data_IF_487136400641
#
_entry.id   IF_487136400641
#
_cell.length_a   1.000
_cell.length_b   1.000
_cell.length_c   1.000
_cell.angle_alpha   90.00
_cell.angle_beta   90.00
_cell.angle_gamma   90.00
#
_symmetry.space_group_name_H-M   'P 1'
#
loop_
_entity.id
_entity.type
_entity.pdbx_description
1 polymer ?
#
# COMPACT_ATOMS: atom_id res chain seq x y z
N UNK A 1 -11.63 -22.85 -15.12
CA UNK A 1 -11.92 -23.32 -13.45
C UNK A 1 -13.41 -22.39 -13.58
N UNK A 2 -14.13 -22.63 -13.23
CA UNK A 2 -15.12 -21.77 -12.51
C UNK A 2 -15.13 -20.86 -11.63
N UNK A 3 -14.94 -19.70 -11.75
CA UNK A 3 -15.08 -18.39 -10.36
C UNK A 3 -16.42 -19.37 -9.43
N UNK A 4 -15.99 -19.91 -8.39
CA UNK A 4 -16.58 -19.96 -7.07
C UNK A 4 -16.69 -18.74 -6.15
N UNK A 5 -17.38 -17.87 -6.19
CA UNK A 5 -18.39 -16.99 -5.29
C UNK A 5 -16.59 -16.71 -4.86
N UNK A 6 -16.44 -15.44 -5.09
CA UNK A 6 -15.15 -14.48 -4.92
C UNK A 6 -15.79 -13.86 -3.18
N UNK A 7 -17.07 -13.51 -3.55
CA UNK A 7 -17.78 -12.28 -2.82
C UNK A 7 -18.72 -12.79 -1.35
N UNK A 8 -18.14 -12.82 -0.68
CA UNK A 8 -18.84 -13.22 0.47
C UNK A 8 -20.21 -13.31 0.74
N UNK A 9 -20.75 -14.26 1.27
CA UNK A 9 -22.45 -13.70 1.49
C UNK A 9 -22.75 -12.93 2.70
N UNK A 10 -23.84 -12.44 2.17
CA UNK A 10 -24.63 -12.11 3.94
C UNK A 10 -24.94 -12.40 4.61
N UNK A 11 -25.06 -14.19 4.63
CA UNK A 11 -25.19 -14.95 5.88
C UNK A 11 -23.38 -14.82 6.24
N UNK A 12 -22.66 -14.59 5.55
CA UNK A 12 -20.92 -14.74 6.26
C UNK A 12 -20.75 -13.86 6.79
N UNK A 13 -21.04 -12.18 6.56
CA UNK A 13 -21.11 -11.20 6.85
C UNK A 13 -22.16 -10.85 8.18
N UNK A 14 -23.11 -11.26 8.34
CA UNK A 14 -24.05 -11.16 9.64
C UNK A 14 -23.61 -11.98 10.54
N UNK A 15 -23.03 -13.55 10.07
CA UNK A 15 -22.01 -13.71 11.48
C UNK A 15 -21.06 -13.42 11.89
N UNK A 16 -20.56 -12.59 11.31
CA UNK A 16 -19.22 -11.84 11.72
C UNK A 16 -19.66 -10.23 13.02
N UNK A 17 -21.01 -10.16 12.04
CA UNK A 17 -21.99 -8.84 13.05
C UNK A 17 -22.07 -9.83 14.95
N UNK A 18 -22.60 -11.02 14.39
CA UNK A 18 -23.17 -11.85 15.77
C UNK A 18 -22.12 -11.68 16.73
N UNK A 19 -20.93 -12.39 16.00
CA UNK A 19 -19.30 -12.33 16.69
C UNK A 19 -18.91 -11.03 17.28
N UNK A 20 -19.06 -9.97 16.42
CA UNK A 20 -19.31 -8.52 16.97
C UNK A 20 -19.87 -8.15 18.41
N UNK A 21 -21.17 -8.43 18.34
CA UNK A 21 -21.78 -8.24 19.35
C UNK A 21 -21.58 -9.15 20.60
N UNK A 22 -21.10 -10.46 20.49
CA UNK A 22 -20.88 -11.89 21.67
C UNK A 22 -19.58 -10.85 22.22
N UNK A 23 -18.85 -10.16 21.46
CA UNK A 23 -17.11 -9.37 22.08
C UNK A 23 -17.77 -8.46 22.77
N UNK A 24 -18.74 -7.56 21.96
CA UNK A 24 -18.90 -6.38 23.09
C UNK A 24 -19.60 -6.58 24.21
N UNK A 25 -20.50 -7.57 24.07
CA UNK A 25 -21.18 -8.14 26.07
C UNK A 25 -19.73 -8.63 26.62
N UNK A 26 -19.24 -9.47 25.99
CA UNK A 26 -17.88 -9.80 26.77
C UNK A 26 -16.92 -8.77 27.37
N UNK A 27 -17.03 -7.50 26.83
CA UNK A 27 -16.33 -6.27 26.94
C UNK A 27 -16.64 -5.98 28.72
N UNK A 28 -18.33 -5.42 27.86
CA UNK A 28 -19.53 -4.77 28.82
C UNK A 28 -19.18 -5.54 30.56
N UNK A 29 -19.46 -6.70 30.41
CA UNK A 29 -18.90 -7.67 31.83
C UNK A 29 -17.52 -7.07 32.02
N UNK A 30 -16.71 -6.70 31.60
CA UNK A 30 -15.73 -6.52 32.58
C UNK A 30 -15.39 -5.32 33.75
N UNK A 31 -16.73 -4.32 33.20
CA UNK A 31 -16.98 -3.15 34.03
C UNK A 31 -15.65 -2.20 33.99
N UNK A 32 -14.71 -2.70 32.94
CA UNK A 32 -13.43 -1.13 32.60
C UNK A 32 -13.48 -1.45 31.04
N UNK A 33 -13.30 -0.25 30.65
CA UNK A 33 -13.10 0.35 29.14
C UNK A 33 -11.95 -0.90 28.77
N UNK A 34 -11.87 -1.33 27.37
CA UNK A 34 -10.89 -2.06 27.32
C UNK A 34 -10.24 -1.35 26.07
N UNK A 35 -9.05 -1.44 25.85
CA UNK A 35 -8.07 -0.91 24.77
C UNK A 35 -7.90 -1.84 24.12
N UNK A 36 -7.81 -1.00 22.70
CA UNK A 36 -6.79 -1.69 21.85
C UNK A 36 -6.19 -0.45 21.09
N UNK A 37 -4.78 -1.19 20.74
CA UNK A 37 -3.28 -0.84 19.78
C UNK A 37 -3.35 -1.52 18.71
N UNK A 38 -3.64 -0.88 17.59
CA UNK A 38 -2.90 -1.22 16.24
C UNK A 38 -1.61 -0.67 15.43
N UNK A 39 -0.99 -1.18 15.16
CA UNK A 39 0.26 -1.57 14.87
C UNK A 39 0.50 -1.58 13.47
N UNK A 40 0.63 -0.42 12.40
CA UNK A 40 0.91 -0.90 10.98
C UNK A 40 2.42 -1.18 10.47
N UNK A 41 3.02 -1.98 10.09
CA UNK A 41 3.98 -2.12 9.43
C UNK A 41 3.90 -2.44 8.03
N UNK A 42 4.00 -1.66 6.96
CA UNK A 42 4.05 -2.25 5.95
C UNK A 42 3.88 -0.79 4.72
N UNK A 43 2.67 -1.22 3.81
CA UNK A 43 2.60 -0.36 2.79
C UNK A 43 1.00 0.11 2.74
N UNK A 44 0.54 0.88 2.09
CA UNK A 44 -0.54 1.45 2.35
C UNK A 44 -2.07 0.54 1.89
N UNK A 45 -1.53 -0.96 1.53
CA UNK A 45 -3.29 -1.77 1.49
C UNK A 45 -2.86 -2.27 3.15
N UNK A 46 -1.42 -2.63 3.59
CA UNK A 46 -1.80 -2.63 4.90
C UNK A 46 -2.61 -1.73 6.21
N UNK A 47 -2.08 -0.14 5.55
CA UNK A 47 -2.92 0.84 6.39
C UNK A 47 -4.36 0.59 6.07
N UNK A 48 -5.27 0.10 4.72
CA UNK A 48 -6.41 0.03 4.60
C UNK A 48 -7.08 -0.85 5.39
N UNK A 49 -5.91 -2.04 5.50
CA UNK A 49 -6.45 -3.89 6.19
C UNK A 49 -6.38 -2.98 7.93
N UNK A 50 -5.84 -2.52 8.50
CA UNK A 50 -5.64 -1.87 9.69
C UNK A 50 -7.13 -1.36 9.70
N UNK A 51 -6.98 -0.13 9.09
CA UNK A 51 -8.56 0.65 9.15
C UNK A 51 -9.69 -0.17 9.55
N UNK A 52 -9.73 -1.21 8.82
CA UNK A 52 -11.11 -2.55 9.31
C UNK A 52 -10.68 -3.15 10.27
N UNK A 53 -9.79 -3.76 10.35
CA UNK A 53 -9.61 -4.12 12.13
C UNK A 53 -9.51 -2.85 13.12
N UNK A 54 -9.34 -1.62 12.88
CA UNK A 54 -10.20 -0.50 14.19
C UNK A 54 -11.40 -0.39 14.19
N UNK A 55 -11.91 -0.68 13.03
CA UNK A 55 -13.36 -0.42 13.05
C UNK A 55 -13.74 -1.81 13.27
N UNK A 56 -13.67 -3.08 13.21
CA UNK A 56 -14.08 -3.91 13.81
C UNK A 56 -14.25 -3.80 15.32
N UNK A 57 -12.96 -3.41 15.86
CA UNK A 57 -12.50 -3.54 17.36
C UNK A 57 -13.21 -2.20 17.69
N UNK A 58 -13.60 -1.13 17.53
CA UNK A 58 -14.55 -0.02 17.43
C UNK A 58 -16.10 -0.65 17.75
N UNK A 59 -16.32 -1.47 16.99
CA UNK A 59 -18.11 -2.06 16.83
C UNK A 59 -17.79 -3.46 18.13
N UNK A 60 -16.92 -3.72 18.51
CA UNK A 60 -16.58 -4.59 19.64
C UNK A 60 -16.79 -3.18 20.77
N UNK A 61 -16.46 -2.44 20.64
CA UNK A 61 -16.05 -1.17 21.87
C UNK A 61 -15.42 -0.97 22.39
N UNK A 62 -13.99 -1.65 22.05
CA UNK A 62 -12.68 -0.90 21.94
C UNK A 62 -12.71 0.59 21.89
N UNK A 63 -11.88 1.19 22.52
CA UNK A 63 -11.14 2.31 23.00
C UNK A 63 -9.95 2.24 22.08
N UNK A 64 -9.40 3.07 21.75
CA UNK A 64 -7.52 3.11 21.09
C UNK A 64 -6.83 3.74 22.08
N UNK A 65 -5.61 3.18 22.20
CA UNK A 65 -4.50 3.72 23.28
C UNK A 65 -3.30 3.55 22.28
N UNK A 66 -2.12 4.48 22.71
CA UNK A 66 -0.62 4.70 21.87
C UNK A 66 0.38 3.70 22.43
N UNK A 67 -0.10 3.52 23.94
CA UNK A 67 0.97 2.22 24.69
C UNK A 67 0.80 0.91 24.73
N UNK A 68 1.44 0.53 24.36
CA UNK A 68 1.47 -0.92 24.58
C UNK A 68 0.88 -1.23 26.14
N UNK A 69 1.52 -1.18 26.96
CA UNK A 69 1.30 -1.41 28.49
C UNK A 69 -0.44 -1.01 29.05
N UNK A 70 -1.06 0.11 28.17
CA UNK A 70 -2.36 0.18 28.42
C UNK A 70 -3.27 -0.71 27.54
N UNK A 71 -3.08 -1.15 26.43
CA UNK A 71 -3.66 -1.89 25.46
C UNK A 71 -3.87 -3.15 26.56
N UNK A 72 -5.75 -3.51 26.14
CA UNK A 72 -6.01 -5.09 26.12
C UNK A 72 -5.49 -6.22 25.25
N UNK A 73 -5.81 -5.45 24.23
CA UNK A 73 -5.63 -6.34 22.48
C UNK A 73 -4.69 -5.02 21.77
N UNK A 74 -3.57 -6.05 21.62
CA UNK A 74 -2.40 -5.21 20.28
C UNK A 74 -2.40 -6.47 19.33
N UNK A 75 -2.50 -5.72 17.95
CA UNK A 75 -2.70 -5.96 16.43
C UNK A 75 -1.62 -5.64 15.75
N UNK A 76 -0.52 -6.80 15.46
CA UNK A 76 0.79 -5.85 14.52
C UNK A 76 -0.15 -6.54 13.48
N UNK A 77 0.26 -5.51 12.16
CA UNK A 77 -0.51 -5.85 10.89
C UNK A 77 0.84 -5.61 10.17
N UNK A 78 1.13 -6.65 9.50
CA UNK A 78 2.80 -7.07 8.93
C UNK A 78 2.52 -7.11 7.27
N UNK A 79 4.13 -6.82 7.35
CA UNK A 79 4.15 -6.56 5.20
C UNK A 79 5.76 -7.83 4.82
N UNK A 80 5.14 -8.69 3.84
CA UNK A 80 6.55 -9.53 3.53
C UNK A 80 7.17 -9.11 2.50
N UNK A 81 6.74 -7.68 2.30
CA UNK A 81 7.84 -7.33 1.04
C UNK A 81 9.34 -6.64 1.91
N UNK A 82 8.94 -6.37 3.00
CA UNK A 82 9.76 -5.33 3.17
C UNK A 82 10.87 -5.99 4.87
N UNK A 83 12.38 -6.13 4.51
CA UNK A 83 13.34 -7.24 4.99
C UNK A 83 13.10 -6.51 6.50
N UNK A 84 13.40 -5.67 6.77
CA UNK A 84 13.00 -4.40 8.15
C UNK A 84 12.48 -4.24 8.67
N UNK A 85 11.44 -4.26 7.70
CA UNK A 85 9.21 -4.50 8.17
C UNK A 85 9.91 -5.82 9.87
N UNK A 86 9.79 -7.07 8.56
CA UNK A 86 10.21 -8.09 9.69
C UNK A 86 10.79 -8.55 10.46
N UNK A 87 12.07 -7.86 10.40
CA UNK A 87 13.05 -7.75 11.72
C UNK A 87 11.90 -7.14 13.15
N UNK A 88 11.71 -5.62 12.65
CA UNK A 88 11.59 -4.77 13.63
C UNK A 88 10.11 -5.53 13.98
N UNK A 89 9.07 -6.13 13.46
CA UNK A 89 8.09 -6.93 13.93
C UNK A 89 8.51 -8.07 14.74
N UNK A 90 9.79 -8.84 14.47
CA UNK A 90 10.31 -9.52 15.59
C UNK A 90 10.30 -9.22 16.67
N UNK A 91 11.43 -7.87 16.72
CA UNK A 91 11.67 -7.36 17.88
C UNK A 91 10.73 -6.89 18.83
N UNK A 92 9.67 -5.96 18.12
CA UNK A 92 8.32 -6.35 18.89
C UNK A 92 7.75 -6.65 19.28
N UNK A 93 7.33 -8.06 18.81
CA UNK A 93 6.78 -9.43 19.22
C UNK A 93 7.76 -9.87 20.77
N UNK A 94 8.94 -9.38 20.77
CA UNK A 94 9.79 -9.74 21.44
C UNK A 94 9.47 -9.21 22.87
N UNK A 95 9.42 -7.50 22.66
CA UNK A 95 9.06 -6.44 23.65
C UNK A 95 7.92 -6.85 24.43
N UNK A 96 6.71 -6.61 23.70
CA UNK A 96 5.37 -7.56 24.16
C UNK A 96 5.46 -8.81 25.42
N UNK A 97 6.57 -9.17 25.46
CA UNK A 97 6.43 -10.48 26.43
C UNK A 97 6.66 -9.76 27.65
N UNK A 98 6.64 -8.41 27.93
CA UNK A 98 6.94 -7.80 28.86
C UNK A 98 5.95 -7.60 29.29
N UNK A 99 5.11 -6.60 28.72
CA UNK A 99 3.38 -5.95 28.87
C UNK A 99 3.05 -8.00 29.32
N UNK A 100 2.77 -8.65 28.59
CA UNK A 100 2.08 -9.86 28.51
C UNK A 100 2.54 -10.26 29.90
N UNK A 101 3.46 -10.13 30.47
CA UNK A 101 3.96 -10.34 31.62
C UNK A 101 2.89 -9.91 32.74
N UNK A 102 3.25 -8.96 32.93
CA UNK A 102 2.09 -7.50 33.51
C UNK A 102 0.99 -7.79 33.48
N UNK A 103 0.30 -8.02 31.97
CA UNK A 103 -0.95 -8.44 32.51
C UNK A 103 -1.42 -9.73 31.39
N UNK A 104 -1.50 -10.88 31.84
CA UNK A 104 -1.89 -11.99 31.93
C UNK A 104 -2.91 -12.04 30.41
N UNK A 105 -4.13 -10.95 30.76
CA UNK A 105 -4.83 -11.36 30.04
C UNK A 105 -5.41 -10.22 29.02
N UNK A 106 -4.08 -9.84 28.53
CA UNK A 106 -3.68 -9.54 27.45
C UNK A 106 -3.66 -10.32 25.91
N UNK A 107 -4.68 -9.66 25.11
CA UNK A 107 -4.47 -10.51 23.65
C UNK A 107 -3.82 -10.13 22.63
N UNK A 108 -2.27 -10.74 21.95
CA UNK A 108 -1.57 -9.95 21.35
C UNK A 108 -1.92 -10.72 19.85
N UNK A 109 -2.58 -10.09 18.65
CA UNK A 109 -2.49 -10.88 17.34
C UNK A 109 -1.75 -10.15 16.62
N UNK A 110 -0.78 -11.17 15.77
CA UNK A 110 -0.28 -11.15 14.37
C UNK A 110 -0.55 -11.36 13.32
N UNK A 111 -0.98 -10.02 12.48
CA UNK A 111 -1.81 -10.51 11.10
C UNK A 111 -0.90 -9.81 9.90
N UNK A 112 -1.40 -9.64 8.76
CA UNK A 112 -1.24 -9.37 7.47
C UNK A 112 -0.39 -10.54 6.71
N UNK A 113 0.26 -9.50 5.66
CA UNK A 113 0.86 -10.20 4.73
C UNK A 113 2.07 -11.55 5.16
N UNK A 114 2.87 -10.52 6.41
CA UNK A 114 4.17 -11.65 7.12
C UNK A 114 3.57 -13.09 7.87
N UNK A 115 2.41 -12.72 8.57
CA UNK A 115 1.49 -13.97 8.79
C UNK A 115 1.20 -14.64 8.20
N UNK A 116 0.79 -14.28 6.81
CA UNK A 116 0.51 -15.43 5.54
C UNK A 116 1.21 -16.69 5.40
N UNK A 117 2.56 -16.12 6.21
CA UNK A 117 3.90 -16.95 5.42
C UNK A 117 3.89 -18.10 6.61
N UNK A 118 3.79 -19.57 5.90
CA UNK A 118 3.84 -20.71 7.18
C UNK A 118 5.00 -20.64 7.94
N UNK A 119 5.71 -20.28 7.79
CA UNK A 119 7.41 -20.60 8.04
C UNK A 119 7.19 -19.66 9.23
N UNK A 120 6.58 -18.45 9.00
CA UNK A 120 6.62 -17.15 10.13
C UNK A 120 5.42 -17.97 10.85
N UNK A 121 4.65 -17.88 10.76
CA UNK A 121 3.13 -18.88 11.64
C UNK A 121 4.08 -19.97 12.33
N UNK A 122 4.57 -20.58 11.93
CA UNK A 122 5.43 -21.86 12.78
C UNK A 122 6.67 -21.23 13.91
N UNK A 123 7.75 -20.72 13.26
CA UNK A 123 8.37 -19.72 13.82
C UNK A 123 7.35 -18.76 14.99
N UNK A 124 6.16 -18.26 15.15
CA UNK A 124 5.21 -17.60 15.84
C UNK A 124 5.20 -18.48 16.97
N UNK A 125 4.81 -20.04 16.62
CA UNK A 125 4.48 -21.31 17.28
C UNK A 125 5.15 -21.79 18.29
N UNK A 126 6.42 -21.65 17.97
CA UNK A 126 7.54 -22.06 18.71
C UNK A 126 8.22 -21.02 19.41
N UNK A 127 8.33 -19.95 19.31
CA UNK A 127 9.02 -18.60 19.91
C UNK A 127 8.48 -17.86 20.34
N UNK A 128 7.52 -17.90 20.15
CA UNK A 128 6.42 -16.25 20.66
C UNK A 128 5.47 -16.74 20.89
N UNK A 129 5.21 -17.63 21.96
CA UNK A 129 4.21 -18.32 22.74
C UNK A 129 3.52 -17.68 23.40
N UNK A 130 3.60 -16.20 23.73
CA UNK A 130 2.84 -14.79 24.29
C UNK A 130 1.57 -14.05 23.23
N UNK A 131 1.84 -15.00 21.59
CA UNK A 131 0.90 -14.46 20.94
C UNK A 131 -0.17 -14.99 20.58
N UNK A 132 -0.97 -14.96 20.88
CA UNK A 132 -2.29 -15.54 21.40
C UNK A 132 -3.31 -15.92 19.65
N UNK A 133 -3.09 -14.97 18.65
CA UNK A 133 -3.77 -15.14 17.25
C UNK A 133 -2.98 -14.47 16.53
N UNK A 134 -2.35 -15.41 15.39
CA UNK A 134 -2.21 -15.57 14.38
C UNK A 134 -3.03 -15.54 12.72
N UNK A 135 -3.34 -14.56 12.07
CA UNK A 135 -3.65 -14.50 10.86
C UNK A 135 -3.27 -14.10 9.62
N UNK A 136 -3.94 -14.85 8.44
CA UNK A 136 -3.21 -13.64 6.63
C UNK A 136 -4.32 -12.97 6.49
N UNK A 137 -4.36 -12.26 5.65
CA UNK A 137 -5.19 -11.56 5.05
C UNK A 137 -6.32 -11.95 4.37
N UNK A 138 -6.26 -12.94 3.98
CA UNK A 138 -7.15 -13.47 3.49
C UNK A 138 -8.80 -13.92 4.62
N UNK A 139 -8.01 -14.07 5.81
CA UNK A 139 -9.24 -14.32 7.32
C UNK A 139 -9.10 -13.18 7.87
N UNK A 140 -8.78 -11.44 6.99
CA UNK A 140 -9.13 -10.17 8.00
C UNK A 140 -10.77 -10.19 8.15
N UNK A 141 -11.59 -10.68 7.19
CA UNK A 141 -12.88 -10.59 7.91
C UNK A 141 -13.65 -11.52 8.72
N UNK A 142 -13.01 -12.59 9.06
CA UNK A 142 -12.75 -13.50 9.98
C UNK A 142 -12.84 -12.63 11.54
N UNK A 143 -11.85 -11.78 11.52
CA UNK A 143 -11.57 -11.35 13.00
C UNK A 143 -12.17 -11.32 14.29
N UNK A 144 -13.62 -10.77 13.85
CA UNK A 144 -14.36 -11.01 15.20
C UNK A 144 -14.54 -12.57 15.28
N UNK A 145 -14.81 -13.74 14.66
CA UNK A 145 -14.63 -14.89 15.20
C UNK A 145 -13.48 -15.09 15.47
N UNK A 146 -12.12 -14.71 15.44
CA UNK A 146 -11.26 -15.85 15.62
C UNK A 146 -10.91 -15.00 16.95
N UNK A 147 -11.26 -13.79 17.19
CA UNK A 147 -11.20 -12.63 18.24
C UNK A 147 -12.03 -13.52 19.46
N UNK A 148 -12.96 -14.09 19.17
CA UNK A 148 -14.05 -14.21 20.21
C UNK A 148 -13.30 -15.97 20.37
N UNK A 149 -13.03 -17.26 19.64
CA UNK A 149 -12.34 -18.36 19.97
C UNK A 149 -11.13 -17.92 20.66
N UNK A 150 -10.27 -17.00 20.83
CA UNK A 150 -9.11 -16.77 22.11
C UNK A 150 -9.72 -16.22 23.05
N UNK A 151 -11.11 -15.96 22.98
CA UNK A 151 -11.68 -15.15 24.57
C UNK A 151 -12.28 -16.61 25.44
N UNK A 152 -12.90 -17.49 24.35
CA UNK A 152 -13.69 -18.80 24.89
C UNK A 152 -13.21 -19.70 24.93
N UNK A 153 -11.68 -20.37 23.83
CA UNK A 153 -10.99 -21.21 23.98
C UNK A 153 -10.45 -21.97 24.89
N UNK A 154 -9.58 -20.36 25.22
CA UNK A 154 -8.28 -20.56 26.26
C UNK A 154 -7.01 -20.97 25.62
N UNK A 155 -6.62 -20.63 24.23
CA UNK A 155 -5.87 -21.23 23.34
C UNK A 155 -5.69 -20.33 22.32
N UNK A 156 -4.16 -20.64 21.74
CA UNK A 156 -3.95 -19.75 20.66
C UNK A 156 -4.74 -20.24 19.38
N UNK A 157 -5.14 -19.69 19.06
CA UNK A 157 -5.33 -19.51 17.46
C UNK A 157 -5.17 -19.09 16.15
N UNK A 158 -4.82 -20.02 15.35
CA UNK A 158 -3.62 -19.42 14.21
C UNK A 158 -5.00 -19.99 12.72
N UNK A 159 -4.96 -18.83 11.85
CA UNK A 159 -5.99 -18.98 10.40
C UNK A 159 -4.64 -18.59 9.39
N UNK A 160 -4.13 -19.24 9.08
CA UNK A 160 -3.10 -18.93 7.75
C UNK A 160 -3.36 -19.75 6.86
N UNK A 161 -4.35 -20.39 6.32
CA UNK A 161 -4.52 -21.59 5.56
C UNK A 161 -4.82 -21.05 4.09
N UNK A 162 -4.21 -21.68 2.91
CA UNK A 162 -4.43 -21.09 1.67
C UNK A 162 -5.88 -21.11 1.23
N UNK A 163 -6.72 -20.67 1.93
CA UNK A 163 -8.12 -20.17 1.61
C UNK A 163 -8.16 -19.66 0.31
N UNK A 164 -8.88 -19.94 -0.86
CA UNK A 164 -9.21 -18.85 -1.59
C UNK A 164 -9.71 -17.68 -1.13
N UNK A 165 -8.41 -16.38 -1.72
CA UNK A 165 -9.00 -15.19 -0.54
C UNK A 165 -10.55 -14.52 -1.08
N UNK A 166 -11.12 -14.21 -0.14
CA UNK A 166 -12.55 -13.17 -0.59
C UNK A 166 -12.37 -11.76 -0.02
N UNK A 167 -13.45 -11.52 -0.84
CA UNK A 167 -13.88 -10.13 -0.56
C UNK A 167 -15.37 -9.99 0.15
N UNK A 168 -14.70 -8.92 0.89
CA UNK A 168 -15.94 -8.62 2.02
C UNK A 168 -16.31 -7.26 1.88
N UNK A 169 -17.26 -7.25 1.56
CA UNK A 169 -18.10 -5.40 1.29
C UNK A 169 -18.96 -5.54 3.12
N UNK A 170 -18.86 -4.13 2.99
CA UNK A 170 -19.62 -3.55 3.81
C UNK A 170 -18.59 -3.62 5.65
N UNK A 171 -17.13 -4.26 5.20
CA UNK A 171 -16.69 -4.04 6.55
C UNK A 171 -16.59 -2.24 7.20
N UNK A 172 -16.57 -2.64 8.96
CA UNK A 172 -16.39 -1.39 9.69
C UNK A 172 -15.04 -0.48 9.14
N UNK A 173 -15.13 0.22 9.44
CA UNK A 173 -13.65 1.21 8.61
C UNK A 173 -13.35 2.43 9.73
N UNK A 174 -12.56 2.48 10.35
CA UNK A 174 -12.06 3.29 10.79
C UNK A 174 -10.56 4.47 10.08
N UNK A 175 -11.41 5.58 9.94
CA UNK A 175 -9.94 6.41 9.33
C UNK A 175 -9.59 7.91 9.52
N UNK A 176 -8.64 7.39 10.17
CA UNK A 176 -7.52 8.78 10.73
C UNK A 176 -7.74 10.15 9.97
N UNK A 177 -8.81 11.40 10.19
CA UNK A 177 -8.70 12.51 9.52
C UNK A 177 -9.44 12.58 8.34
N UNK A 178 -9.74 13.34 7.75
CA UNK A 178 -10.47 13.75 6.35
C UNK A 178 -9.84 13.61 5.15
N UNK A 179 -8.26 14.20 5.31
CA UNK A 179 -7.50 14.53 4.39
C UNK A 179 -7.20 13.43 3.25
N UNK A 180 -7.37 11.89 3.55
CA UNK A 180 -7.04 11.08 2.49
C UNK A 180 -7.80 9.85 3.20
N UNK A 181 -8.38 9.07 2.02
CA UNK A 181 -8.51 7.89 2.06
C UNK A 181 -8.25 6.83 1.17
N UNK A 182 -7.84 5.78 1.32
CA UNK A 182 -7.56 4.35 1.15
C UNK A 182 -8.85 3.73 0.24
N UNK A 183 -8.77 3.21 -1.02
CA UNK A 183 -10.10 2.30 -1.35
C UNK A 183 -9.42 1.05 -1.62
N UNK A 184 -9.90 -0.05 -1.39
CA UNK A 184 -9.34 -1.27 -2.13
C UNK A 184 -9.77 -1.53 -3.08
N UNK A 185 -10.01 -1.46 -4.31
CA UNK A 185 -10.60 -1.97 -5.42
C UNK A 185 -10.65 -2.81 -6.00
N UNK A 186 -9.33 -4.09 -5.64
CA UNK A 186 -9.21 -5.38 -5.93
C UNK A 186 -7.59 -6.05 -4.80
N UNK A 187 -8.11 -7.16 -4.97
CA UNK A 187 -7.36 -7.90 -4.38
C UNK A 187 -6.28 -9.40 -4.97
N UNK A 188 -5.09 -9.36 -4.53
CA UNK A 188 -4.09 -10.28 -5.15
C UNK A 188 -3.92 -9.92 -6.68
N UNK A 189 -2.90 -10.86 -6.64
CA UNK A 189 -1.94 -10.65 -8.20
C UNK A 189 -1.66 -12.24 -9.04
N UNK A 190 -1.85 -11.76 -10.56
CA UNK A 190 -1.32 -13.19 -11.46
C UNK A 190 -0.41 -12.93 -11.90
N UNK A 191 0.01 -11.80 -11.78
CA UNK A 191 1.48 -12.00 -12.19
C UNK A 191 2.44 -12.29 -11.88
N UNK A 192 2.92 -13.09 -10.71
CA UNK A 192 4.11 -14.40 -10.21
C UNK A 192 5.48 -13.57 -10.82
N UNK A 193 5.52 -12.53 -10.68
CA UNK A 193 7.29 -12.05 -10.36
C UNK A 193 8.37 -12.88 -10.08
N UNK A 194 9.44 -13.21 -10.72
CA UNK A 194 9.73 -14.56 -9.99
C UNK A 194 10.78 -14.08 -8.12
N UNK A 195 10.41 -12.27 -8.39
CA UNK A 195 10.80 -12.05 -7.01
C UNK A 195 9.67 -11.98 -6.07
N UNK A 196 8.57 -11.74 -6.56
CA UNK A 196 7.51 -11.28 -5.79
C UNK A 196 7.10 -12.00 -4.89
N UNK A 197 6.74 -12.25 -3.52
CA UNK A 197 5.98 -12.33 -2.62
C UNK A 197 4.20 -12.60 -2.72
N UNK A 198 3.69 -11.42 -3.31
CA UNK A 198 2.52 -10.88 -3.07
C UNK A 198 1.59 -12.17 -3.80
N UNK A 199 1.79 -12.93 -4.99
CA UNK A 199 0.38 -13.80 -5.09
C UNK A 199 0.56 -15.14 -4.14
N UNK A 200 1.66 -15.28 -3.25
CA UNK A 200 1.62 -16.79 -2.65
C UNK A 200 0.92 -16.06 -0.86
N UNK A 201 0.91 -14.63 -0.99
CA UNK A 201 0.48 -13.96 0.45
C UNK A 201 -0.93 -14.03 0.41
N UNK A 202 -1.01 -12.70 -0.80
CA UNK A 202 -2.45 -12.28 -1.06
C UNK A 202 -3.47 -13.22 -1.73
N UNK A 203 -2.94 -14.11 -2.70
CA UNK A 203 -3.68 -14.86 -3.76
C UNK A 203 -3.86 -14.47 -4.96
N UNK A 204 -4.85 -14.91 -5.81
CA UNK A 204 -5.27 -14.67 -7.21
C UNK A 204 -5.86 -12.94 -7.11
N UNK A 205 -5.67 -12.30 -8.45
CA UNK A 205 -6.49 -11.37 -8.65
C UNK A 205 -8.09 -11.46 -8.18
N UNK A 206 -8.78 -10.60 -7.55
CA UNK A 206 -9.65 -10.39 -7.36
C UNK A 206 -10.81 -9.06 -7.57
N UNK A 207 -11.15 -8.72 -8.29
CA UNK A 207 -11.86 -7.37 -8.44
C UNK A 207 -12.92 -7.18 -7.75
N UNK A 208 -13.26 -5.96 -7.34
CA UNK A 208 -14.72 -5.81 -6.19
C UNK A 208 -15.77 -5.25 -7.28
N UNK A 209 -16.54 -5.27 -6.73
CA UNK A 209 -17.75 -5.03 -7.58
C UNK A 209 -17.82 -3.67 -7.95
N UNK A 210 -18.08 -2.77 -8.96
CA UNK A 210 -17.30 -1.30 -9.48
C UNK A 210 -18.55 -0.38 -8.60
N UNK A 211 -20.19 -0.82 -8.38
CA UNK A 211 -20.99 -0.36 -7.89
C UNK A 211 -20.60 0.13 -6.56
N UNK A 212 -20.05 -0.91 -5.86
CA UNK A 212 -19.68 -0.83 -4.83
C UNK A 212 -18.60 -0.17 -4.55
N UNK A 213 -17.76 0.02 -5.24
CA UNK A 213 -16.70 0.85 -5.33
C UNK A 213 -16.88 2.66 -5.38
N UNK A 214 -17.69 2.85 -6.21
CA UNK A 214 -18.72 4.18 -6.69
C UNK A 214 -18.98 4.51 -5.67
N UNK A 215 -19.82 3.64 -4.75
CA UNK A 215 -20.47 3.93 -3.58
C UNK A 215 -19.75 4.68 -2.57
N UNK A 216 -18.96 3.95 -2.45
CA UNK A 216 -18.06 4.31 -1.65
C UNK A 216 -17.33 5.40 -1.49
N UNK A 217 -16.40 5.84 -2.69
CA UNK A 217 -16.15 7.07 -3.13
C UNK A 217 -17.54 8.35 -3.12
N UNK A 218 -18.27 7.47 -3.33
CA UNK A 218 -19.40 9.39 -3.28
C UNK A 218 -19.70 9.29 -1.75
N UNK A 219 -19.31 8.36 -0.87
CA UNK A 219 -19.80 8.74 0.51
C UNK A 219 -18.68 9.49 0.60
N UNK A 220 -17.08 9.00 0.36
CA UNK A 220 -16.06 10.26 1.23
C UNK A 220 -15.73 11.42 0.49
N UNK A 221 -16.38 11.29 -1.30
CA UNK A 221 -16.62 13.02 -1.11
C UNK A 221 -17.66 13.75 -0.82
N UNK A 222 -18.83 13.06 -0.63
CA UNK A 222 -20.01 14.04 0.24
C UNK A 222 -19.39 14.23 1.93
N UNK A 223 -18.69 13.25 2.57
CA UNK A 223 -18.19 13.47 3.91
C UNK A 223 -16.69 14.69 3.67
N UNK A 224 -16.24 15.04 2.68
CA UNK A 224 -15.40 16.04 1.98
C UNK A 224 -13.89 15.80 2.61
N UNK A 225 -13.39 14.55 1.87
CA UNK A 225 -12.40 13.78 1.81
C UNK A 225 -11.63 14.80 0.62
N UNK A 226 -10.28 14.83 0.62
CA UNK A 226 -9.68 15.56 -0.27
C UNK A 226 -8.88 14.84 -1.40
N UNK A 227 -8.30 13.62 -0.86
CA UNK A 227 -7.75 12.77 -1.57
C UNK A 227 -7.85 11.17 -1.41
N UNK A 228 -8.41 9.95 -2.78
CA UNK A 228 -8.71 9.12 -2.51
C UNK A 228 -7.84 8.04 -3.40
N UNK A 229 -7.33 7.50 -2.88
CA UNK A 229 -6.48 6.40 -3.32
C UNK A 229 -7.16 5.15 -3.69
N UNK A 230 -6.90 4.74 -5.03
CA UNK A 230 -6.99 3.91 -5.07
C UNK A 230 -6.21 2.31 -4.93
N UNK A 231 -6.57 1.04 -4.51
CA UNK A 231 -5.45 0.25 -3.94
C UNK A 231 -5.94 -1.03 -4.62
N UNK A 232 -4.58 -1.69 -5.00
CA UNK A 232 -4.49 -3.17 -5.73
C UNK A 232 -3.02 -3.54 -5.52
N UNK A 233 -3.00 -4.80 -5.81
CA UNK A 233 -1.38 -5.06 -6.23
C UNK A 233 -1.03 -5.25 -7.53
N UNK A 234 -2.40 -5.01 -8.59
CA UNK A 234 -1.99 -4.58 -9.92
C UNK A 234 -3.36 -4.07 -10.15
N UNK A 235 -3.78 -2.52 -10.54
CA UNK A 235 -5.00 -2.10 -10.02
C UNK A 235 -5.63 -1.88 -11.95
N UNK A 236 -4.24 -2.13 -12.73
CA UNK A 236 -4.42 -1.29 -14.16
C UNK A 236 -4.85 -3.51 -14.98
N UNK A 237 -5.08 -4.26 -13.99
CA UNK A 237 -5.97 -5.50 -14.58
C UNK A 237 -7.45 -5.44 -13.67
N UNK A 238 -7.62 -4.55 -12.95
CA UNK A 238 -9.18 -4.62 -12.42
C UNK A 238 -10.70 -4.75 -13.66
N UNK A 239 -11.07 -5.49 -13.27
CA UNK A 239 -12.31 -5.81 -14.09
C UNK A 239 -12.10 -7.22 -14.93
N UNK A 240 -10.55 -7.41 -15.35
CA UNK A 240 -10.73 -8.65 -16.10
C UNK A 240 -10.91 -9.67 -15.81
N UNK A 241 -11.13 -10.13 -14.33
CA UNK A 241 -11.62 -11.07 -13.84
C UNK A 241 -13.31 -11.04 -13.30
N UNK A 242 -14.21 -9.75 -13.88
CA UNK A 242 -15.32 -9.44 -13.55
C UNK A 242 -16.29 -10.29 -14.54
N UNK A 243 -15.41 -10.71 -15.86
CA UNK A 243 -15.72 -11.15 -17.13
C UNK A 243 -16.78 -10.59 -18.11
N UNK A 244 -17.23 -8.71 -17.16
CA UNK A 244 -17.73 -8.25 -17.95
C UNK A 244 -17.28 -6.86 -19.19
N UNK A 245 -16.49 -6.73 -19.32
CA UNK A 245 -15.51 -6.16 -20.36
C UNK A 245 -15.53 -4.73 -19.59
N UNK A 246 -15.91 -4.63 -18.65
CA UNK A 246 -15.50 -3.57 -17.37
C UNK A 246 -14.13 -3.46 -17.06
N UNK A 247 -13.48 -2.31 -17.19
CA UNK A 247 -11.91 -2.04 -16.98
C UNK A 247 -11.74 -1.11 -16.25
N UNK A 248 -10.52 -0.78 -15.50
CA UNK A 248 -9.56 0.50 -14.69
C UNK A 248 -10.20 1.18 -15.32
N UNK A 249 -10.10 1.45 -16.68
CA UNK A 249 -10.12 3.01 -17.28
C UNK A 249 -11.82 3.42 -17.61
N UNK A 250 -12.58 2.38 -17.64
CA UNK A 250 -14.20 2.83 -17.33
C UNK A 250 -14.05 3.16 -15.78
N UNK A 251 -13.86 2.07 -14.78
CA UNK A 251 -13.83 2.72 -13.45
C UNK A 251 -13.74 4.18 -13.13
N UNK A 252 -12.24 4.32 -13.66
CA UNK A 252 -12.02 5.83 -13.04
C UNK A 252 -12.93 6.83 -13.90
N UNK A 253 -13.41 6.39 -14.96
CA UNK A 253 -14.58 7.22 -15.92
C UNK A 253 -15.79 7.30 -14.65
N UNK A 254 -16.32 6.55 -14.59
CA UNK A 254 -17.27 6.56 -14.04
C UNK A 254 -17.19 7.29 -12.15
N UNK A 255 -15.82 7.20 -11.57
CA UNK A 255 -15.11 7.99 -10.39
C UNK A 255 -15.27 9.17 -10.67
N UNK A 256 -14.70 9.69 -11.83
CA UNK A 256 -14.66 11.53 -12.01
C UNK A 256 -15.93 12.00 -12.44
N UNK A 257 -16.89 11.18 -12.62
CA UNK A 257 -18.27 11.77 -12.59
C UNK A 257 -19.31 12.16 -11.51
N UNK A 258 -18.16 11.48 -10.14
CA UNK A 258 -18.63 12.02 -8.94
C UNK A 258 -18.93 13.76 -8.25
N UNK A 259 -19.50 14.24 -8.06
CA UNK A 259 -19.05 15.46 -7.79
C UNK A 259 -18.24 15.90 -6.43
N UNK A 260 -17.35 16.72 -6.31
CA UNK A 260 -16.68 17.10 -5.16
C UNK A 260 -15.38 18.28 -5.58
N UNK A 261 -14.53 18.32 -4.78
CA UNK A 261 -13.58 19.03 -4.72
C UNK A 261 -12.04 17.70 -4.32
N UNK A 262 -11.97 16.73 -4.76
CA UNK A 262 -11.12 16.05 -4.96
C UNK A 262 -10.27 15.63 -5.89
N UNK A 263 -9.13 14.34 -5.48
CA UNK A 263 -8.49 14.14 -5.99
C UNK A 263 -8.39 12.04 -5.92
N UNK A 264 -8.07 11.82 -7.20
CA UNK A 264 -7.95 10.20 -7.39
C UNK A 264 -6.85 9.76 -7.65
N UNK A 265 -6.39 9.05 -6.88
CA UNK A 265 -4.93 8.70 -7.49
C UNK A 265 -4.92 6.80 -7.11
N UNK A 266 -4.20 6.49 -7.79
CA UNK A 266 -3.85 4.90 -7.75
C UNK A 266 -2.59 4.35 -7.74
N UNK A 267 -1.75 3.04 -7.41
CA UNK A 267 -0.90 2.83 -6.87
C UNK A 267 -0.37 1.44 -7.69
N UNK A 268 0.54 0.63 -7.77
CA UNK A 268 0.73 -0.88 -7.78
C UNK A 268 0.34 -1.20 -9.49
N UNK A 269 0.93 0.36 -10.60
CA UNK A 269 0.30 -0.65 -11.90
C UNK A 269 1.38 -1.54 -12.40
N UNK A 270 0.90 -1.91 -13.42
CA UNK A 270 2.38 -2.38 -14.35
C UNK A 270 2.16 -2.65 -15.54
N UNK A 271 3.28 -2.08 -16.05
CA UNK A 271 3.62 -2.62 -17.75
C UNK A 271 2.89 -2.95 -18.67
N UNK A 272 2.64 -4.37 -18.29
CA UNK A 272 2.06 -5.34 -18.97
C UNK A 272 0.55 -5.01 -19.56
N UNK A 273 0.01 -4.07 -18.19
CA UNK A 273 -1.50 -4.11 -17.80
C UNK A 273 -2.07 -2.29 -18.24
N UNK A 274 -0.80 -1.71 -18.47
CA UNK A 274 -0.94 -0.11 -18.60
C UNK A 274 -1.64 -0.02 -20.33
N UNK A 275 -2.65 0.18 -21.00
CA UNK A 275 -2.98 1.02 -22.10
C UNK A 275 -3.40 2.47 -22.53
N UNK A 276 -3.34 2.54 -23.62
CA UNK A 276 -3.41 3.72 -23.87
C UNK A 276 -4.80 4.58 -23.54
N UNK A 277 -6.08 3.63 -23.81
CA UNK A 277 -7.42 3.89 -22.86
C UNK A 277 -7.63 4.48 -21.60
N UNK A 278 -6.10 3.87 -20.61
CA UNK A 278 -6.17 4.45 -19.58
C UNK A 278 -5.33 5.90 -19.25
N UNK A 279 -4.37 5.82 -20.55
CA UNK A 279 -3.79 7.04 -20.50
C UNK A 279 -4.69 8.09 -21.09
N UNK A 280 -5.51 8.23 -22.03
CA UNK A 280 -6.22 9.12 -22.81
C UNK A 280 -7.78 9.15 -21.47
N UNK A 281 -7.85 8.18 -20.51
CA UNK A 281 -8.91 8.36 -19.31
C UNK A 281 -8.50 8.90 -18.62
N UNK A 282 -7.11 8.80 -18.10
CA UNK A 282 -6.34 9.95 -16.90
C UNK A 282 -6.09 11.21 -17.53
N UNK A 283 -5.65 11.21 -18.65
CA UNK A 283 -5.61 12.89 -19.58
C UNK A 283 -7.13 13.55 -19.76
N UNK A 284 -8.19 13.02 -19.75
CA UNK A 284 -9.63 13.53 -19.67
C UNK A 284 -9.82 14.01 -18.25
N UNK A 285 -10.15 12.61 -17.71
CA UNK A 285 -10.51 12.76 -16.07
C UNK A 285 -9.99 13.88 -15.20
N UNK A 286 -11.34 15.28 -14.78
CA UNK A 286 -10.78 16.25 -13.64
C UNK A 286 -10.41 15.62 -12.62
N UNK A 287 -10.66 14.84 -11.80
CA UNK A 287 -10.76 14.62 -10.66
C UNK A 287 -9.51 13.26 -10.36
N UNK A 288 -8.73 12.58 -11.82
CA UNK A 288 -7.93 11.72 -11.72
C UNK A 288 -6.11 12.65 -11.89
N UNK A 289 -5.39 12.13 -10.63
CA UNK A 289 -4.05 13.01 -10.97
C UNK A 289 -3.42 12.46 -12.14
N UNK A 290 -2.79 13.63 -12.29
CA UNK A 290 -2.04 13.46 -13.29
C UNK A 290 -0.65 12.90 -13.43
N UNK A 291 -0.85 11.56 -12.29
CA UNK A 291 0.65 10.88 -11.37
C UNK A 291 0.56 9.44 -12.38
N UNK A 292 1.60 8.79 -12.72
CA UNK A 292 1.70 7.72 -13.36
C UNK A 292 2.84 6.64 -12.26
N UNK A 293 2.71 6.23 -11.48
CA UNK A 293 3.49 5.00 -10.58
C UNK A 293 3.57 4.07 -11.81
N UNK A 294 4.82 3.80 -12.34
CA UNK A 294 4.55 2.48 -13.48
C UNK A 294 6.03 1.93 -13.71
N UNK A 295 6.50 0.64 -12.19
CA UNK A 295 7.37 0.06 -12.01
C UNK A 295 7.74 -0.81 -13.24
N UNK A 296 9.39 -0.26 -13.79
CA UNK A 296 9.94 -0.89 -15.06
C UNK A 296 11.30 -1.83 -14.58
N UNK A 297 11.10 -1.90 -13.43
CA UNK A 297 12.11 -2.94 -12.55
C UNK A 297 13.43 -2.87 -13.32
N UNK A 298 13.87 -3.25 -14.38
CA UNK A 298 15.37 -3.34 -15.27
C UNK A 298 14.96 -2.43 -16.44
N UNK A 299 15.92 -2.31 -17.12
CA UNK A 299 16.28 -1.24 -18.32
C UNK A 299 16.89 -2.45 -19.00
N UNK A 300 16.94 -3.60 -18.63
CA UNK A 300 17.54 -4.69 -19.84
C UNK A 300 16.37 -5.78 -19.94
N UNK A 301 16.36 -6.10 -21.05
CA UNK A 301 15.12 -7.30 -21.57
C UNK A 301 15.41 -8.60 -20.78
N UNK A 302 16.90 -8.91 -20.88
CA UNK A 302 17.29 -10.68 -20.23
C UNK A 302 16.95 -10.75 -18.89
N UNK A 303 17.32 -9.20 -18.27
CA UNK A 303 16.44 -9.54 -16.49
C UNK A 303 15.30 -9.19 -16.35
N UNK A 304 14.36 -8.87 -17.47
CA UNK A 304 13.01 -8.57 -17.84
C UNK A 304 12.52 -9.88 -17.88
N UNK A 305 12.89 -10.47 -18.25
CA UNK A 305 12.34 -11.64 -18.72
C UNK A 305 12.90 -12.72 -17.58
N UNK A 306 14.25 -12.40 -16.74
CA UNK A 306 14.43 -13.42 -15.67
C UNK A 306 13.40 -13.10 -14.73
N UNK A 307 12.51 -11.86 -14.31
CA UNK A 307 12.23 -11.61 -13.65
C UNK A 307 10.62 -11.81 -14.04
N UNK A 308 10.20 -12.76 -14.95
CA UNK A 308 9.39 -12.98 -15.11
C UNK A 308 8.49 -11.55 -15.38
N UNK A 309 8.85 -10.65 -16.27
CA UNK A 309 7.96 -9.65 -16.77
C UNK A 309 8.05 -9.24 -18.35
N UNK A 310 6.38 -10.02 -18.50
CA UNK A 310 5.89 -9.88 -19.92
C UNK A 310 6.12 -8.91 -20.91
N UNK A 311 7.05 -7.98 -20.80
CA UNK A 311 7.35 -6.69 -21.76
C UNK A 311 8.72 -6.27 -21.84
N UNK A 312 9.24 -5.51 -22.68
CA UNK A 312 10.84 -5.13 -22.83
C UNK A 312 10.46 -3.47 -22.77
N UNK A 313 12.14 -3.47 -23.00
CA UNK A 313 12.34 -2.09 -23.04
C UNK A 313 11.90 -1.00 -24.03
N UNK A 314 11.67 -1.61 -25.25
CA UNK A 314 10.68 -0.86 -26.63
C UNK A 314 9.35 -0.68 -26.22
N UNK A 315 8.63 -1.45 -25.51
CA UNK A 315 7.40 -1.58 -25.24
C UNK A 315 6.99 -0.08 -23.60
N UNK A 316 8.00 -0.61 -22.95
CA UNK A 316 8.18 0.36 -21.80
C UNK A 316 8.14 1.99 -22.60
N UNK A 317 9.14 2.20 -23.32
CA UNK A 317 9.33 3.78 -23.95
C UNK A 317 8.53 4.08 -24.07
N UNK A 318 7.52 3.14 -24.69
CA UNK A 318 6.66 3.26 -26.03
C UNK A 318 4.91 3.83 -25.22
N UNK A 319 4.93 3.24 -23.98
CA UNK A 319 3.82 3.38 -23.39
C UNK A 319 4.21 4.99 -22.56
N UNK A 320 5.14 5.32 -22.15
CA UNK A 320 5.64 6.13 -21.37
C UNK A 320 5.65 7.91 -22.56
N UNK A 321 6.37 7.11 -23.32
CA UNK A 321 6.10 8.26 -24.78
C UNK A 321 4.71 9.04 -24.74
N UNK A 322 3.38 8.07 -25.27
CA UNK A 322 2.41 8.45 -25.12
C UNK A 322 1.55 8.33 -23.97
N UNK A 323 1.86 7.99 -23.01
CA UNK A 323 1.45 8.76 -21.81
C UNK A 323 1.63 10.12 -21.61
N UNK A 324 3.24 11.04 -21.76
CA UNK A 324 3.40 12.10 -21.97
C UNK A 324 3.42 13.00 -23.06
N UNK A 325 2.61 12.28 -24.10
CA UNK A 325 1.82 13.25 -25.18
C UNK A 325 0.85 13.67 -24.72
N UNK A 326 -0.29 12.49 -24.15
CA UNK A 326 -1.78 13.22 -23.81
C UNK A 326 -1.82 14.26 -22.60
N UNK A 327 -0.44 13.46 -21.99
CA UNK A 327 -0.30 13.81 -20.44
C UNK A 327 0.57 15.01 -20.00
N UNK A 328 0.84 16.48 -21.05
CA UNK A 328 2.59 17.31 -21.07
C UNK A 328 3.25 17.37 -19.47
N UNK A 329 2.10 17.17 -18.34
CA UNK A 329 2.76 17.45 -16.96
C UNK A 329 2.39 16.47 -16.03
N UNK A 330 2.62 15.30 -16.89
CA UNK A 330 2.90 13.82 -16.19
C UNK A 330 3.72 13.72 -15.02
N UNK A 331 3.19 13.40 -13.59
CA UNK A 331 4.45 13.09 -13.04
C UNK A 331 4.62 11.30 -13.35
N UNK A 332 6.05 10.71 -13.26
CA UNK A 332 6.15 9.49 -13.54
C UNK A 332 6.87 8.73 -12.53
N UNK A 333 6.88 8.26 -11.57
CA UNK A 333 7.66 7.00 -11.16
C UNK A 333 7.55 5.72 -11.00
N UNK A 334 8.23 5.02 -10.71
CA UNK A 334 9.16 3.85 -11.17
C UNK A 334 9.50 2.92 -9.74
N UNK A 335 9.60 1.67 -10.02
CA UNK A 335 10.65 0.80 -8.61
C UNK A 335 11.44 0.71 -9.97
N UNK A 336 13.15 -0.05 -9.52
CA UNK A 336 13.91 -0.45 -9.81
C UNK A 336 15.09 -1.45 -8.77
N UNK A 337 14.85 -2.41 -9.26
CA UNK A 337 15.49 -3.60 -8.33
C UNK A 337 16.83 -3.14 -9.60
N UNK A 338 18.19 -3.31 -8.41
CA UNK A 338 19.76 -3.59 -9.37
C UNK A 338 20.34 -5.05 -8.48
N UNK A 339 20.86 -5.58 -9.16
CA UNK A 339 21.53 -6.90 -9.03
C UNK A 339 20.59 -7.61 -8.50
N UNK A 340 19.49 -8.45 -9.54
CA UNK A 340 18.72 -9.20 -9.16
C UNK A 340 19.89 -10.58 -10.18
N UNK A 341 19.92 -11.91 -9.33
CA UNK A 341 20.30 -12.88 -9.41
C UNK A 341 20.70 -13.27 -10.98
N UNK A 342 21.90 -13.34 -11.25
CA UNK A 342 23.14 -13.14 -12.33
C UNK A 342 22.84 -11.90 -13.54
N UNK A 343 22.38 -10.91 -12.31
CA UNK A 343 22.44 -9.66 -13.41
C UNK A 343 23.99 -9.11 -13.63
N UNK A 344 24.42 -8.78 -14.57
CA UNK A 344 26.35 -8.46 -15.12
C UNK A 344 26.32 -6.53 -14.62
N UNK A 345 27.14 -5.81 -14.78
CA UNK A 345 27.63 -4.33 -14.49
C UNK A 345 26.72 -3.70 -15.71
N UNK A 346 27.10 -4.41 -16.81
CA UNK A 346 26.54 -4.21 -18.27
C UNK A 346 25.25 -3.64 -18.30
N UNK A 347 24.76 -5.18 -17.76
CA UNK A 347 22.97 -4.99 -17.44
C UNK A 347 22.15 -3.73 -16.89
N UNK A 348 22.94 -3.85 -15.56
CA UNK A 348 22.86 -2.93 -14.62
C UNK A 348 23.02 -1.46 -15.27
N UNK A 349 23.91 -1.29 -16.39
CA UNK A 349 24.02 0.20 -16.47
C UNK A 349 23.17 0.25 -17.52
N UNK A 350 22.41 -0.54 -18.56
CA UNK A 350 21.50 -0.28 -19.32
C UNK A 350 20.11 0.32 -18.63
N UNK A 351 20.55 -0.11 -17.35
CA UNK A 351 18.85 0.78 -16.27
C UNK A 351 19.09 1.70 -16.23
N UNK A 352 20.66 2.17 -15.53
CA UNK A 352 21.00 3.79 -15.32
C UNK A 352 20.75 4.45 -17.08
N UNK A 353 20.74 3.71 -18.12
CA UNK A 353 20.73 4.77 -19.24
C UNK A 353 18.98 4.44 -19.59
N UNK A 354 18.35 3.64 -18.82
CA UNK A 354 17.11 3.95 -19.42
C UNK A 354 15.96 5.29 -18.32
N UNK A 355 16.73 4.98 -17.31
CA UNK A 355 16.78 5.98 -16.66
C UNK A 355 17.14 7.45 -16.61
N UNK A 356 17.95 7.51 -17.73
CA UNK A 356 18.88 8.84 -18.01
C UNK A 356 17.67 9.15 -19.04
N UNK A 357 17.36 8.22 -20.31
CA UNK A 357 16.53 8.53 -21.12
C UNK A 357 15.24 8.66 -20.81
N UNK A 358 14.31 8.27 -19.96
CA UNK A 358 12.90 8.15 -19.63
C UNK A 358 12.92 9.36 -18.40
N UNK A 359 14.00 10.36 -17.21
CA UNK A 359 14.30 10.85 -16.89
C UNK A 359 12.32 11.17 -15.71
N UNK A 360 12.68 9.78 -14.53
CA UNK A 360 11.22 9.40 -13.90
C UNK A 360 11.48 11.04 -13.08
N UNK A 361 9.73 11.61 -12.54
CA UNK A 361 10.31 12.19 -11.36
C UNK A 361 10.55 12.03 -9.82
N UNK A 362 10.40 10.60 -9.92
CA UNK A 362 11.47 9.85 -8.58
C UNK A 362 11.62 8.24 -8.74
N UNK A 363 12.04 7.94 -8.47
CA UNK A 363 12.68 6.22 -8.45
C UNK A 363 11.95 5.91 -6.75
N UNK A 364 12.11 4.92 -6.57
CA UNK A 364 11.95 3.86 -5.41
C UNK A 364 13.06 2.52 -5.93
N UNK A 365 13.86 2.71 -5.48
CA UNK A 365 15.32 2.12 -5.82
C UNK A 365 15.79 0.99 -4.78
N UNK A 366 16.16 -0.10 -5.20
CA UNK A 366 16.36 -1.68 -4.53
C UNK A 366 17.58 -2.35 -5.01
N UNK A 367 18.22 -2.24 -3.87
CA UNK A 367 19.70 -3.68 -4.35
C UNK A 367 18.21 -5.24 -4.25
N UNK A 368 18.58 -6.00 -5.08
CA UNK A 368 17.56 -7.44 -4.97
C UNK A 368 17.90 -7.96 -3.56
N UNK A 369 16.58 -8.16 -2.81
CA UNK A 369 17.18 -9.20 -1.36
C UNK A 369 15.86 -10.67 -1.59
N UNK A 370 16.18 -11.53 -1.38
CA UNK A 370 15.67 -12.87 -1.76
C UNK A 370 14.49 -13.15 -1.01
N UNK A 371 13.20 -13.28 -1.30
CA UNK A 371 12.45 -13.55 -0.29
C UNK A 371 11.97 -15.07 -0.60
N UNK A 372 11.88 -15.82 0.92
CA UNK A 372 11.52 -17.02 1.09
C UNK A 372 10.54 -17.48 0.36
N UNK A 373 10.48 -18.40 -0.63
CA UNK A 373 9.04 -18.99 -1.29
C UNK A 373 9.01 -18.19 -2.48
N UNK A 374 9.83 -17.60 -3.07
CA UNK A 374 9.75 -16.99 -4.44
C UNK A 374 10.25 -17.37 -5.52
N UNK A 375 10.48 -17.68 -6.31
CA UNK A 375 11.44 -18.70 -7.28
C UNK A 375 13.06 -17.83 -7.38
N UNK A 376 12.78 -16.84 -7.47
CA UNK A 376 14.04 -15.90 -7.75
C UNK A 376 15.12 -16.33 -6.43
N UNK A 377 14.29 -16.26 -4.87
CA UNK A 377 15.22 -16.57 -3.97
C UNK A 377 16.48 -18.13 -3.88
N UNK A 378 15.52 -18.86 -5.08
CA UNK A 378 16.66 -20.08 -5.09
C UNK A 378 17.45 -19.62 -6.49
N UNK A 379 17.74 -18.48 -6.93
CA UNK A 379 18.16 -18.75 -8.31
C UNK A 379 19.74 -18.47 -7.47
N UNK A 380 21.24 -19.09 -8.38
CA UNK A 380 22.68 -19.02 -7.84
C UNK A 380 22.96 -17.39 -8.10
N UNK A 381 23.13 -16.43 -6.92
CA UNK A 381 23.84 -15.01 -7.10
C UNK A 381 25.17 -14.66 -6.60
N UNK A 382 25.86 -14.99 -7.82
CA UNK A 382 27.55 -15.10 -7.87
C UNK A 382 28.10 -13.58 -7.48
N UNK A 383 26.90 -12.41 -7.59
CA UNK A 383 27.71 -10.90 -7.66
C UNK A 383 27.89 -10.33 -5.97
N UNK A 384 28.60 -10.41 -5.32
CA UNK A 384 29.22 -9.58 -4.16
C UNK A 384 27.87 -8.64 -4.18
N UNK A 385 27.59 -8.63 -3.04
CA UNK A 385 26.84 -7.67 -2.03
C UNK A 385 27.63 -5.61 -2.37
N UNK A 386 28.86 -5.98 -1.91
CA UNK A 386 29.30 -4.84 -2.42
C UNK A 386 29.84 -3.88 -3.60
N UNK A 387 29.63 -5.06 -4.69
CA UNK A 387 29.50 -5.16 -6.08
C UNK A 387 28.31 -4.69 -6.66
N UNK A 388 27.31 -5.16 -6.06
CA UNK A 388 25.89 -4.40 -6.50
C UNK A 388 25.59 -3.17 -5.72
N UNK A 389 26.39 -2.82 -4.48
CA UNK A 389 26.39 -1.40 -3.88
C UNK A 389 26.70 0.02 -4.88
N UNK A 390 28.17 -0.77 -5.75
CA UNK A 390 28.52 0.27 -6.47
C UNK A 390 27.57 0.92 -7.69
N UNK A 391 26.73 -0.38 -8.49
CA UNK A 391 25.70 -0.54 -9.33
C UNK A 391 24.89 0.39 -8.70
N UNK A 392 24.21 0.53 -7.73
CA UNK A 392 22.78 0.80 -7.10
C UNK A 392 23.22 2.06 -7.14
N UNK A 393 24.48 2.52 -6.31
CA UNK A 393 25.25 4.02 -6.36
C UNK A 393 25.12 5.10 -7.44
N UNK A 394 25.44 4.46 -8.81
CA UNK A 394 25.50 5.12 -10.13
C UNK A 394 24.04 5.40 -10.25
N UNK A 395 22.95 4.55 -9.82
CA UNK A 395 21.81 4.80 -10.47
C UNK A 395 20.68 5.83 -9.80
N UNK A 396 21.34 5.98 -8.41
CA UNK A 396 20.56 6.59 -7.32
C UNK A 396 21.81 8.27 -7.98
N UNK A 397 23.08 8.13 -8.31
CA UNK A 397 23.60 9.72 -8.54
C UNK A 397 22.82 10.21 -9.79
N UNK A 398 22.33 9.33 -10.68
CA UNK A 398 21.73 9.46 -12.03
C UNK A 398 20.31 10.14 -11.78
N UNK A 399 19.29 9.21 -10.87
CA UNK A 399 18.19 9.92 -10.56
C UNK A 399 18.09 11.12 -9.78
N UNK A 400 19.19 11.43 -8.64
CA UNK A 400 19.26 12.52 -8.13
C UNK A 400 19.23 13.43 -8.73
N UNK A 401 20.27 13.61 -9.93
CA UNK A 401 20.09 15.02 -10.76
C UNK A 401 19.37 14.97 -11.51
N UNK A 402 18.54 14.04 -11.73
CA UNK A 402 16.97 14.11 -12.58
C UNK A 402 16.47 14.82 -11.81
N UNK A 403 16.13 14.14 -10.54
CA UNK A 403 15.15 14.92 -9.71
C UNK A 403 15.42 16.50 -9.53
N UNK A 404 16.40 16.72 -8.99
CA UNK A 404 16.74 18.13 -9.18
C UNK A 404 16.61 18.95 -10.00
N UNK A 405 17.03 18.48 -11.01
CA UNK A 405 16.57 19.51 -12.59
C UNK A 405 14.85 19.88 -12.58
N UNK A 406 14.36 18.66 -12.49
CA UNK A 406 12.69 18.34 -12.88
C UNK A 406 12.33 19.26 -11.71
N UNK A 407 12.99 19.50 -10.30
CA UNK A 407 12.25 20.32 -8.93
C UNK A 407 12.39 21.71 -9.32
N UNK A 408 14.00 22.08 -10.19
CA UNK A 408 13.76 23.54 -10.17
C UNK A 408 13.04 23.86 -11.73
N UNK A 409 12.49 23.35 -11.86
CA UNK A 409 11.32 23.96 -13.04
C UNK A 409 10.02 24.23 -12.15
N UNK A 410 10.02 24.21 -11.15
CA UNK A 410 8.57 24.40 -10.52
C UNK A 410 9.02 26.00 -9.62
N UNK A 411 10.49 25.91 -9.53
CA UNK A 411 10.34 27.31 -8.62
C UNK A 411 9.93 28.74 -9.49
N UNK A 412 9.11 29.61 -8.79
CA UNK A 412 8.42 30.86 -8.84
C UNK A 412 6.95 30.32 -9.67
N UNK A 413 6.33 28.96 -9.64
CA UNK A 413 5.10 29.11 -9.82
C UNK A 413 4.42 28.84 -9.12
N UNK A 414 3.08 28.92 -9.39
CA UNK A 414 1.87 28.81 -8.54
C UNK A 414 1.34 27.27 -8.29
N UNK A 415 1.26 26.69 -7.85
CA UNK A 415 0.89 25.47 -7.36
C UNK A 415 -0.39 24.85 -6.68
N UNK A 416 -1.24 24.70 -6.96
CA UNK A 416 -2.73 24.01 -5.88
C UNK A 416 -2.05 23.04 -5.15
N UNK A 417 -1.79 23.10 -3.73
CA UNK A 417 -1.17 21.82 -2.70
C UNK A 417 -2.09 21.76 -1.70
N UNK A 418 -2.57 20.33 -1.74
CA UNK A 418 -3.57 20.06 -0.30
C UNK A 418 -2.25 19.61 0.96
N UNK A 419 -2.68 20.88 1.88
CA UNK A 419 -1.45 21.22 3.22
C UNK A 419 -2.27 20.02 3.87
N UNK A 420 -0.94 18.71 4.07
CA UNK A 420 -1.38 17.31 4.27
C UNK A 420 -1.15 17.17 6.05
N UNK A 421 0.09 17.92 6.40
CA UNK A 421 0.03 17.61 7.91
C UNK A 421 1.22 19.09 8.49
N UNK A 422 1.96 18.33 9.53
CA UNK A 422 2.68 19.32 10.26
C UNK A 422 4.24 19.47 10.10
N UNK A 423 5.34 19.82 9.82
CA UNK A 423 6.61 19.47 9.90
C UNK A 423 7.43 19.73 11.01
N UNK A 424 8.39 18.81 10.87
CA UNK A 424 9.45 18.92 12.57
C UNK A 424 9.90 20.22 12.89
N UNK A 425 10.42 20.76 10.71
CA UNK A 425 11.66 21.72 10.58
C UNK A 425 10.61 23.30 11.08
N UNK A 426 11.27 23.50 12.02
CA UNK A 426 10.76 25.18 12.72
C UNK A 426 10.37 26.36 11.21
N UNK A 427 11.60 26.33 10.20
CA UNK A 427 11.38 26.92 9.27
C UNK A 427 10.36 26.75 8.00
N UNK A 428 9.80 25.63 7.91
CA UNK A 428 9.01 24.96 7.26
C UNK A 428 7.86 24.07 7.98
N UNK A 429 7.15 24.70 8.66
CA UNK A 429 6.23 24.39 9.56
C UNK A 429 4.81 23.30 8.58
N UNK A 430 4.66 23.60 7.75
CA UNK A 430 3.83 22.84 7.21
C UNK A 430 4.39 21.57 6.18
N UNK A 431 3.97 20.58 5.55
CA UNK A 431 3.54 19.88 4.70
C UNK A 431 2.24 20.00 3.60
N UNK A 432 2.77 19.46 2.90
CA UNK A 432 1.71 19.73 1.48
C UNK A 432 1.97 18.95 0.21
N UNK A 433 1.04 18.55 -0.61
CA UNK A 433 1.48 17.87 -1.66
C UNK A 433 0.79 18.12 -2.60
N UNK A 434 1.39 18.38 -4.17
CA UNK A 434 0.95 19.03 -5.20
C UNK A 434 0.01 18.09 -6.21
N UNK A 435 -0.55 18.48 -7.08
CA UNK A 435 -1.98 17.25 -7.44
C UNK A 435 -0.86 16.38 -8.27
N UNK A 436 0.36 16.59 -8.80
CA UNK A 436 1.25 15.49 -9.25
C UNK A 436 2.14 14.30 -7.81
N UNK A 437 1.76 14.92 -6.87
CA UNK A 437 1.78 14.15 -5.16
C UNK A 437 3.60 14.25 -4.93
N UNK A 438 4.16 15.70 -5.17
CA UNK A 438 5.72 16.29 -4.80
C UNK A 438 5.30 16.86 -3.93
N UNK A 439 6.10 16.44 -2.83
CA UNK A 439 6.30 17.14 -0.99
C UNK A 439 6.90 18.58 -1.83
N UNK A 440 6.03 19.68 -0.77
CA UNK A 440 6.24 20.83 -0.69
C UNK A 440 6.29 21.25 0.70
N UNK A 441 7.31 21.65 1.50
CA UNK A 441 7.08 22.08 2.48
C UNK A 441 7.19 23.65 2.56
N UNK A 442 6.36 24.57 3.55
CA UNK A 442 5.51 25.49 3.44
C UNK A 442 5.40 26.57 4.49
N UNK A 443 5.70 27.51 4.52
CA UNK A 443 5.67 28.47 5.10
C UNK A 443 3.73 28.85 5.45
N UNK A 444 2.91 28.76 6.65
CA UNK A 444 1.92 29.20 6.98
C UNK A 444 1.31 28.86 8.23
N UNK A 445 -0.39 28.56 8.38
CA UNK A 445 -1.02 28.58 9.10
C UNK A 445 -1.82 27.23 9.65
N UNK A 446 -1.66 26.59 10.56
CA UNK A 446 -1.93 25.02 10.71
C UNK A 446 -3.38 25.10 10.26
N UNK A 447 -4.33 25.27 10.44
CA UNK A 447 -5.88 25.77 9.99
C UNK A 447 -5.85 25.62 8.75
N UNK A 448 -5.10 25.64 7.77
CA UNK A 448 -5.19 25.14 6.49
C UNK A 448 -4.76 23.74 6.33
N UNK A 449 -4.45 22.85 7.48
CA UNK A 449 -4.29 21.10 7.11
C UNK A 449 -5.78 20.83 6.65
N UNK A 450 -5.58 19.85 5.80
CA UNK A 450 -6.81 19.54 5.21
C UNK A 450 -7.23 19.70 4.44
N UNK A 451 -6.88 21.40 3.70
CA UNK A 451 -7.22 21.73 2.55
C UNK A 451 -6.47 21.91 1.28
N UNK A 452 -7.02 22.80 0.01
CA UNK A 452 -6.34 22.81 -0.99
C UNK A 452 -5.76 24.42 -0.87
N UNK A 453 -4.46 24.65 -0.96
CA UNK A 453 -4.41 26.15 -1.18
C UNK A 453 -3.06 26.48 -2.37
N UNK A 454 -3.21 27.33 -3.01
CA UNK A 454 -2.56 27.93 -3.90
C UNK A 454 -0.88 28.44 -3.19
N UNK A 455 -0.13 27.61 -3.51
CA UNK A 455 1.54 27.64 -3.09
C UNK A 455 2.55 28.54 -4.02
N UNK A 456 3.11 29.51 -3.95
CA UNK A 456 4.10 29.79 -4.65
C UNK A 456 5.51 29.16 -4.39
N UNK A 457 6.30 28.46 -5.20
CA UNK A 457 7.41 27.95 -4.95
C UNK A 457 8.58 28.63 -4.98
N UNK A 458 8.87 28.91 -4.09
CA UNK A 458 10.99 29.78 -4.19
C UNK A 458 11.67 29.33 -4.18
N UNK A 459 11.75 28.26 -3.82
CA UNK A 459 13.18 26.96 -3.49
C UNK A 459 12.28 25.42 -3.82
N UNK A 460 13.67 24.65 -4.28
CA UNK A 460 13.88 23.36 -4.44
C UNK A 460 15.06 22.30 -4.30
N UNK A 461 15.02 21.31 -3.78
CA UNK A 461 15.89 20.18 -3.90
C UNK A 461 15.50 18.73 -4.53
N UNK A 462 16.72 18.01 -4.37
CA UNK A 462 16.87 16.75 -4.80
C UNK A 462 14.91 16.17 -4.41
N UNK A 463 14.47 16.65 -3.23
CA UNK A 463 13.70 15.43 -2.35
C UNK A 463 12.41 16.18 -2.36
N UNK A 464 12.55 17.97 -2.15
CA UNK A 464 10.96 18.61 -1.89
C UNK A 464 11.02 20.01 -2.78
N UNK A 465 9.90 20.73 -2.78
CA UNK A 465 9.85 21.76 -3.29
C UNK A 465 9.44 22.48 -1.68
N UNK A 466 9.72 23.70 -1.94
CA UNK A 466 9.81 24.90 -0.98
C UNK A 466 9.06 26.24 -1.22
N UNK A 467 8.08 26.64 -0.32
CA UNK A 467 7.28 27.74 -0.45
C UNK A 467 6.37 28.62 0.74
N UNK A 468 5.78 29.36 0.05
CA UNK A 468 4.49 29.79 1.07
C UNK A 468 3.28 30.09 0.10
N UNK A 469 2.26 30.46 0.96
CA UNK A 469 0.76 29.94 0.65
C UNK A 469 0.53 31.46 -0.15
N UNK A 470 -0.26 31.63 -0.78
CA UNK A 470 -0.63 33.05 -1.74
C UNK A 470 -1.60 33.59 -1.52
#
# INVERSE_FOLDING_TARGET
MERKNVVLSDGDMARQREFTEKIKELHAQRGKAVHALVDTFGCQQNVADSQHIMGMLEAMGCDFVTEPAEADIIVLNTCAIRDHAEKRVYGNLGALTHTKKANPEQIICLCGCMAQRPEVAEKVRQSYRHVDLVFGPQALWKFPELLYQVYTRRGRVFSVENEHGSIAEGMPVVREGRTRAWVSIMYGCNNFCSYCIVPYVRGRERSRDPEQIIAEVRQLAAEGYKEITLLGQNVNSYGKDLGTGYDFADLLTALDEIPGDYLIRFMSSQPKDASFKLFDTMARCSHVAKQLHLPVQSGCDRVLRAMNRPYDKARYLELITYARKVMPELVLTSDVIIGFPGETEAEAMETVALVEQVRFDALFTFIFSPRPGTPAAKLDDPVPRAEKQVWFDRLCDAQNKISEEIHAQYVGRTLRCLIDGQSDDSRWPLTARTAGGRLVHLVGDASAIGNYHDVKITDSNTWALFGEMV
#
